data_IF_535495312955
#
_entry.id   IF_535495312955
#
_cell.length_a   1.000
_cell.length_b   1.000
_cell.length_c   1.000
_cell.angle_alpha   90.00
_cell.angle_beta   90.00
_cell.angle_gamma   90.00
#
_symmetry.space_group_name_H-M   'P 1'
#
loop_
_entity.id
_entity.type
_entity.pdbx_description
1 polymer ?
#
# COMPACT_ATOMS: atom_id res chain seq x y z
N UNK A 1 -14.99 16.86 -46.34
CA UNK A 1 -15.00 17.47 -44.73
C UNK A 1 -13.13 17.74 -44.59
N UNK A 2 -13.08 18.67 -44.84
CA UNK A 2 -11.06 18.72 -44.58
C UNK A 2 -10.77 18.19 -43.43
N UNK A 3 -9.61 17.48 -43.56
CA UNK A 3 -8.71 17.04 -42.29
C UNK A 3 -8.93 17.84 -41.38
N UNK A 4 -8.59 19.18 -41.37
CA UNK A 4 -8.74 20.22 -40.44
C UNK A 4 -10.03 19.99 -39.32
N UNK A 5 -11.22 19.39 -39.94
CA UNK A 5 -12.95 19.91 -39.53
C UNK A 5 -12.41 18.45 -38.70
N UNK A 6 -12.00 17.33 -39.28
CA UNK A 6 -11.93 16.28 -38.49
C UNK A 6 -11.11 15.95 -37.26
N UNK A 7 -9.86 16.79 -37.60
CA UNK A 7 -8.76 17.34 -36.27
C UNK A 7 -9.63 17.89 -35.11
N UNK A 8 -10.31 19.32 -35.52
CA UNK A 8 -11.28 20.09 -34.38
C UNK A 8 -11.81 19.16 -33.73
N UNK A 9 -13.32 18.12 -34.68
CA UNK A 9 -14.00 16.92 -33.91
C UNK A 9 -12.93 16.18 -32.99
N UNK A 10 -12.70 15.94 -33.71
CA UNK A 10 -11.81 15.18 -32.01
C UNK A 10 -11.17 15.37 -31.12
N UNK A 11 -10.64 16.63 -31.62
CA UNK A 11 -10.01 17.40 -30.25
C UNK A 11 -11.58 17.86 -29.21
N UNK A 12 -12.66 17.94 -29.80
CA UNK A 12 -13.91 18.45 -29.03
C UNK A 12 -14.17 17.26 -28.53
N UNK A 13 -14.21 16.10 -28.79
CA UNK A 13 -15.01 15.36 -28.44
C UNK A 13 -14.18 14.51 -27.79
N UNK A 14 -12.65 14.65 -27.53
CA UNK A 14 -11.59 14.17 -26.14
C UNK A 14 -11.82 14.88 -25.31
N UNK A 15 -12.67 16.53 -25.91
CA UNK A 15 -12.48 17.60 -24.37
C UNK A 15 -14.15 17.23 -23.64
N UNK A 16 -14.90 16.85 -24.25
CA UNK A 16 -16.26 16.48 -24.28
C UNK A 16 -16.09 15.17 -23.50
N UNK A 17 -15.15 13.91 -23.48
CA UNK A 17 -15.12 12.79 -23.16
C UNK A 17 -14.17 13.52 -21.60
N UNK A 18 -13.19 14.04 -21.55
CA UNK A 18 -12.64 14.49 -19.93
C UNK A 18 -13.44 15.08 -19.24
N UNK A 19 -14.48 16.33 -19.71
CA UNK A 19 -15.11 17.39 -18.94
C UNK A 19 -16.49 16.25 -18.60
N UNK A 20 -17.18 15.38 -19.20
CA UNK A 20 -18.65 14.90 -18.88
C UNK A 20 -18.48 13.53 -18.54
N UNK A 21 -16.73 12.63 -18.65
CA UNK A 21 -16.88 11.44 -18.97
C UNK A 21 -16.92 11.25 -16.80
N UNK A 22 -17.51 9.75 -16.44
CA UNK A 22 -17.47 9.23 -15.69
C UNK A 22 -16.42 9.64 -14.55
N UNK A 23 -16.21 9.99 -13.55
CA UNK A 23 -15.38 10.30 -12.32
C UNK A 23 -15.59 9.59 -10.87
N UNK A 24 -14.60 9.00 -10.92
CA UNK A 24 -14.88 7.88 -9.14
C UNK A 24 -14.56 9.15 -8.54
N UNK A 25 -15.47 9.27 -7.52
CA UNK A 25 -15.05 10.61 -6.26
C UNK A 25 -14.72 9.43 -5.35
N UNK A 26 -13.04 9.71 -4.88
CA UNK A 26 -12.44 8.43 -4.20
C UNK A 26 -12.91 9.16 -2.49
N UNK A 27 -13.03 8.08 -2.09
CA UNK A 27 -13.34 8.14 -0.83
C UNK A 27 -12.51 7.94 -0.12
N UNK A 28 -12.07 8.99 0.87
CA UNK A 28 -10.76 9.02 1.66
C UNK A 28 -10.63 8.43 2.85
N UNK A 29 -12.14 8.40 3.66
CA UNK A 29 -12.47 8.53 4.77
C UNK A 29 -12.01 7.16 5.77
N UNK A 30 -11.36 6.94 6.75
CA UNK A 30 -11.14 6.07 7.04
C UNK A 30 -11.11 5.58 8.62
N UNK A 31 -11.01 4.69 9.06
CA UNK A 31 -12.00 4.15 10.67
C UNK A 31 -10.05 4.15 11.31
N UNK A 32 -10.51 4.61 12.78
CA UNK A 32 -9.16 4.42 13.39
C UNK A 32 -8.85 3.05 13.74
N UNK A 33 -7.53 2.60 13.47
CA UNK A 33 -7.25 1.25 13.73
C UNK A 33 -6.36 1.32 15.14
N UNK A 34 -7.46 0.06 16.01
CA UNK A 34 -7.48 -0.40 16.93
C UNK A 34 -6.60 -1.69 17.59
N UNK A 35 -4.89 -1.94 17.44
CA UNK A 35 -3.88 -2.49 17.21
C UNK A 35 -3.90 -3.30 18.43
N UNK A 36 -3.90 -4.33 18.99
CA UNK A 36 -3.78 -5.44 19.85
C UNK A 36 -2.09 -5.46 20.15
N UNK A 37 -2.12 -6.32 21.56
CA UNK A 37 -0.59 -6.21 22.16
C UNK A 37 0.55 -7.26 20.75
N UNK A 38 -0.54 -8.11 20.61
CA UNK A 38 0.52 -9.57 20.19
C UNK A 38 -0.27 -8.86 18.34
N UNK A 39 0.69 -8.13 17.70
CA UNK A 39 0.23 -8.09 16.18
C UNK A 39 0.64 -9.30 15.29
N UNK A 40 1.28 -10.29 15.79
CA UNK A 40 1.50 -11.77 15.20
C UNK A 40 0.19 -12.45 15.24
N UNK A 41 0.07 -12.32 16.10
CA UNK A 41 -1.94 -12.86 16.62
C UNK A 41 -3.06 -12.13 15.88
N UNK A 42 -2.76 -10.80 15.42
CA UNK A 42 -3.36 -10.02 15.14
C UNK A 42 -3.49 -10.16 12.91
N UNK A 43 -2.33 -10.08 12.83
CA UNK A 43 -2.10 -10.64 11.24
C UNK A 43 -2.48 -11.93 11.16
N UNK A 44 -2.02 -12.88 11.59
CA UNK A 44 -2.62 -14.59 11.35
C UNK A 44 -4.42 -14.51 11.67
N UNK A 45 -4.90 -13.60 12.34
CA UNK A 45 -6.28 -13.82 12.16
C UNK A 45 -7.16 -12.58 11.07
N UNK A 46 -6.58 -12.01 10.91
CA UNK A 46 -6.92 -10.69 10.07
C UNK A 46 -6.81 -11.76 8.73
N UNK A 47 -5.97 -12.41 8.30
CA UNK A 47 -5.30 -12.75 7.34
C UNK A 47 -6.45 -14.51 6.95
N UNK A 48 -6.13 -15.17 7.76
CA UNK A 48 -7.23 -16.37 8.34
C UNK A 48 -8.81 -16.50 7.80
N UNK A 49 -9.23 -14.81 7.58
CA UNK A 49 -10.55 -15.21 6.84
C UNK A 49 -10.74 -14.95 6.06
N UNK A 50 -9.47 -15.21 4.85
CA UNK A 50 -9.63 -15.39 3.21
C UNK A 50 -8.89 -16.95 3.24
N UNK A 51 -9.17 -17.75 2.78
CA UNK A 51 -9.09 -18.85 2.44
C UNK A 51 -8.12 -19.14 0.88
N UNK A 52 -8.26 -18.11 0.07
CA UNK A 52 -7.83 -18.24 -1.26
C UNK A 52 -6.23 -17.18 -1.12
N UNK A 53 -5.74 -17.12 -0.33
CA UNK A 53 -4.84 -15.66 -0.26
C UNK A 53 -3.62 -17.28 -0.81
N UNK A 54 -2.78 -16.82 -1.87
CA UNK A 54 -1.75 -17.46 -2.09
C UNK A 54 -0.35 -17.67 -1.31
N UNK A 55 0.12 -18.89 -1.21
CA UNK A 55 1.03 -18.85 -0.74
C UNK A 55 2.43 -18.03 -0.63
N UNK A 56 2.59 -17.51 0.73
CA UNK A 56 4.12 -16.28 0.91
C UNK A 56 3.20 -15.07 0.53
N UNK A 57 1.85 -14.80 -0.06
CA UNK A 57 1.33 -13.35 -0.13
C UNK A 57 0.79 -12.33 0.76
N UNK A 58 0.22 -13.32 1.85
CA UNK A 58 0.20 -12.89 3.62
C UNK A 58 0.74 -11.48 3.87
N UNK A 59 -0.02 -10.66 4.78
CA UNK A 59 0.70 -9.83 5.45
C UNK A 59 1.37 -10.64 6.63
N UNK A 60 3.43 -9.91 6.35
CA UNK A 60 4.17 -10.25 7.59
C UNK A 60 4.49 -9.25 8.26
N UNK A 61 5.33 -9.51 9.27
CA UNK A 61 6.15 -8.73 9.83
C UNK A 61 7.40 -9.59 9.95
N UNK A 62 8.88 -9.34 9.46
CA UNK A 62 9.90 -9.27 9.90
C UNK A 62 10.74 -8.73 10.63
N UNK A 63 10.68 -10.02 11.65
CA UNK A 63 11.63 -8.50 12.88
C UNK A 63 13.23 -8.96 12.99
N UNK A 64 13.61 -8.05 13.37
CA UNK A 64 14.79 -7.79 13.45
C UNK A 64 15.61 -8.53 14.41
N UNK A 65 14.70 -8.96 15.45
CA UNK A 65 15.52 -9.49 16.70
C UNK A 65 14.63 -10.62 16.78
N UNK A 66 14.98 -11.36 17.98
CA UNK A 66 14.10 -12.59 18.09
C UNK A 66 13.44 -12.09 19.26
N UNK A 67 13.10 -11.20 20.51
CA UNK A 67 12.91 -10.58 20.98
C UNK A 67 11.60 -9.68 20.62
N UNK A 68 11.34 -9.90 19.65
CA UNK A 68 9.85 -9.03 18.50
C UNK A 68 9.57 -7.55 19.65
N UNK A 69 10.74 -6.98 19.53
CA UNK A 69 10.72 -5.91 20.36
C UNK A 69 10.66 -4.38 19.05
N UNK A 70 10.26 -3.46 19.56
CA UNK A 70 10.54 -2.19 18.50
C UNK A 70 12.39 -1.86 18.26
N UNK A 71 12.36 -1.29 17.15
CA UNK A 71 13.21 -0.73 16.40
C UNK A 71 13.74 0.68 16.38
N UNK A 72 14.75 1.29 16.12
CA UNK A 72 15.25 2.43 16.05
C UNK A 72 13.64 3.16 14.69
N UNK A 73 13.67 1.99 13.48
CA UNK A 73 13.48 2.14 12.34
C UNK A 73 12.52 0.70 11.79
N UNK A 74 11.33 1.00 11.42
CA UNK A 74 10.61 0.50 10.88
C UNK A 74 10.23 0.72 9.42
N UNK A 75 10.22 -0.54 8.67
CA UNK A 75 9.73 -0.24 7.33
C UNK A 75 8.35 -1.06 6.85
N UNK A 76 7.69 -0.28 6.20
CA UNK A 76 6.94 -0.91 5.95
C UNK A 76 6.59 -0.42 4.36
N UNK A 77 6.51 -1.19 3.73
CA UNK A 77 6.47 -1.97 2.47
C UNK A 77 4.55 -1.99 1.86
N UNK A 78 4.26 -1.19 0.62
CA UNK A 78 3.18 -0.97 0.43
C UNK A 78 3.43 -1.26 -1.61
N UNK A 79 2.82 -2.14 -1.61
CA UNK A 79 3.38 -3.32 -3.13
C UNK A 79 1.79 -2.30 -4.57
N UNK A 80 2.72 -2.54 -5.48
CA UNK A 80 2.02 -2.05 -6.40
C UNK A 80 0.49 -3.14 -6.92
N UNK A 81 -0.67 -1.88 -8.05
CA UNK A 81 -1.54 -2.92 -8.25
C UNK A 81 -0.92 -3.81 -9.26
N UNK A 82 -2.10 -4.96 -8.83
CA UNK A 82 -1.77 -6.28 -9.08
C UNK A 82 -0.57 -7.17 -8.74
N UNK A 83 -0.17 -6.57 -7.82
CA UNK A 83 1.14 -7.27 -7.24
C UNK A 83 1.34 -7.13 -5.52
N UNK A 84 2.62 -7.68 -5.24
CA UNK A 84 2.37 -8.02 -4.06
C UNK A 84 4.16 -7.92 -3.53
N UNK A 85 4.41 -8.56 -2.44
CA UNK A 85 5.42 -7.66 -1.64
C UNK A 85 6.58 -9.09 -2.24
N UNK A 86 6.30 -9.90 -3.30
CA UNK A 86 7.25 -10.64 -4.10
C UNK A 86 8.22 -9.57 -5.40
N UNK A 87 7.57 -8.32 -5.92
CA UNK A 87 7.75 -7.49 -7.02
C UNK A 87 9.06 -7.14 -6.29
N UNK A 88 9.21 -6.75 -5.00
CA UNK A 88 10.40 -6.22 -4.56
C UNK A 88 11.64 -7.03 -3.59
N UNK A 89 11.25 -8.11 -2.97
CA UNK A 89 12.37 -9.51 -2.99
C UNK A 89 12.75 -9.77 -3.91
N UNK A 90 14.04 -9.72 -2.98
CA UNK A 90 14.48 -9.61 -1.39
C UNK A 90 15.08 -8.40 -1.24
N UNK A 91 14.81 -7.22 -2.05
CA UNK A 91 15.61 -5.96 -1.47
C UNK A 91 14.94 -5.25 -0.51
N UNK A 92 14.38 -5.17 0.32
CA UNK A 92 13.35 -5.03 1.59
C UNK A 92 14.01 -5.51 2.72
N UNK A 93 13.95 -7.03 2.40
CA UNK A 93 14.73 -7.98 3.51
C UNK A 93 16.28 -6.99 3.87
N UNK A 94 16.69 -6.86 2.26
CA UNK A 94 18.24 -7.30 2.51
C UNK A 94 18.40 -5.21 2.97
N UNK A 95 17.58 -4.34 2.43
CA UNK A 95 17.48 -3.41 3.77
C UNK A 95 17.03 -2.97 5.00
N UNK A 96 16.37 -3.88 5.41
CA UNK A 96 16.14 -3.91 6.68
C UNK A 96 17.16 -4.65 7.60
N UNK A 97 17.70 -5.55 7.04
CA UNK A 97 18.95 -6.49 7.51
C UNK A 97 20.07 -5.15 7.87
N UNK A 98 20.50 -4.57 7.00
CA UNK A 98 21.34 -3.60 6.82
C UNK A 98 21.14 -2.54 8.04
N UNK A 99 19.64 -1.96 8.41
CA UNK A 99 19.36 -0.91 9.38
C UNK A 99 18.91 -1.51 10.56
N UNK A 100 19.11 -3.07 11.01
CA UNK A 100 18.27 -3.48 12.41
C UNK A 100 17.14 -3.01 12.17
N UNK A 101 16.31 -2.96 11.13
CA UNK A 101 14.70 -2.56 11.09
C UNK A 101 13.80 -3.50 11.16
N UNK A 102 12.73 -3.35 12.27
CA UNK A 102 11.71 -3.93 11.81
C UNK A 102 11.30 -4.11 10.20
N UNK A 103 10.46 -5.11 9.27
CA UNK A 103 9.99 -5.02 8.14
C UNK A 103 8.71 -5.45 8.31
N UNK A 104 7.26 -4.66 8.01
CA UNK A 104 6.22 -5.02 7.38
C UNK A 104 5.82 -4.82 6.01
N UNK A 105 5.90 -6.48 5.44
CA UNK A 105 4.83 -6.16 4.31
C UNK A 105 3.33 -6.49 4.50
N UNK A 106 2.64 -4.96 3.43
CA UNK A 106 1.40 -5.13 3.80
C UNK A 106 0.53 -6.03 2.71
N UNK A 107 -0.63 -6.15 2.69
CA UNK A 107 -1.45 -6.74 1.42
C UNK A 107 -2.69 -5.70 1.18
N UNK A 108 -2.54 -5.20 0.24
CA UNK A 108 -3.89 -4.55 0.20
C UNK A 108 -4.94 -5.46 -0.24
N UNK A 109 -5.88 -4.74 -0.08
CA UNK A 109 -7.93 -6.01 -0.20
C UNK A 109 -7.51 -6.22 -1.62
N UNK A 110 -7.79 -7.27 -1.66
CA UNK A 110 -8.34 -8.18 -3.23
C UNK A 110 -7.00 -8.88 -3.89
N UNK A 111 -5.63 -8.28 -3.36
CA UNK A 111 -4.73 -8.44 -3.71
C UNK A 111 -3.90 -10.24 -3.42
N UNK A 112 -3.37 -10.43 -3.77
CA UNK A 112 -2.48 -11.74 -3.64
C UNK A 112 -3.92 -13.16 -3.59
N UNK A 113 -4.76 -12.17 -3.69
CA UNK A 113 -6.08 -13.62 -4.31
C UNK A 113 -6.35 -13.82 -5.72
N UNK A 114 -7.91 -14.37 -5.68
CA UNK A 114 -7.95 -14.60 -7.48
C UNK A 114 -8.60 -12.90 -7.91
N UNK A 115 -8.45 -12.96 -9.09
CA UNK A 115 -9.10 -11.71 -10.16
C UNK A 115 -10.14 -11.09 -10.02
N UNK A 116 -10.87 -11.88 -9.06
CA UNK A 116 -12.98 -11.47 -9.00
C UNK A 116 -12.47 -10.94 -7.97
N UNK A 117 -11.49 -11.26 -6.80
CA UNK A 117 -11.18 -10.34 -5.12
C UNK A 117 -10.51 -9.05 -6.06
N UNK A 118 -9.39 -9.14 -6.74
CA UNK A 118 -8.73 -7.88 -7.14
C UNK A 118 -10.25 -6.97 -7.52
N UNK A 119 -11.05 -7.36 -8.25
CA UNK A 119 -11.56 -6.42 -9.21
C UNK A 119 -12.79 -6.26 -8.55
N UNK A 120 -13.01 -6.36 -7.13
CA UNK A 120 -14.53 -5.77 -5.72
C UNK A 120 -13.47 -5.05 -5.15
N UNK A 121 -12.34 -5.09 -4.66
CA UNK A 121 -11.43 -4.12 -3.91
C UNK A 121 -11.79 -2.79 -4.05
N UNK A 122 -11.14 -2.20 -3.23
CA UNK A 122 -12.08 -0.75 -3.54
C UNK A 122 -11.07 0.42 -2.97
N UNK A 123 -10.62 1.80 -4.35
CA UNK A 123 -9.28 2.47 -3.75
C UNK A 123 -9.80 2.99 -1.68
N UNK A 124 -11.19 3.17 -1.13
CA UNK A 124 -11.40 2.90 -0.16
C UNK A 124 -10.74 2.32 1.30
N UNK A 125 -10.93 0.74 0.74
CA UNK A 125 -9.89 -0.20 1.30
C UNK A 125 -8.59 -0.09 1.32
N UNK A 126 -7.65 0.19 0.27
CA UNK A 126 -6.52 0.82 0.06
C UNK A 126 -6.04 1.67 0.95
N UNK A 127 -6.86 2.75 1.25
CA UNK A 127 -6.70 3.69 2.41
C UNK A 127 -6.46 2.98 3.66
N UNK A 128 -7.62 2.28 3.64
CA UNK A 128 -8.00 1.88 5.27
C UNK A 128 -6.41 0.58 5.46
N UNK A 129 -6.13 0.01 4.58
CA UNK A 129 -5.02 -1.05 4.68
C UNK A 129 -3.42 -0.23 5.03
N UNK A 130 -3.84 0.77 4.07
CA UNK A 130 -2.43 1.67 4.05
C UNK A 130 -2.30 2.27 5.82
N UNK A 131 -3.57 2.46 6.15
CA UNK A 131 -3.71 3.03 7.30
C UNK A 131 -3.25 2.23 8.47
N UNK A 132 -3.73 1.04 8.11
CA UNK A 132 -3.42 -0.23 9.29
C UNK A 132 -2.06 -0.55 9.01
N UNK A 133 -1.52 -0.17 8.15
CA UNK A 133 -0.09 -0.54 7.78
C UNK A 133 1.29 0.48 8.68
N UNK A 134 0.57 1.62 8.62
CA UNK A 134 1.11 2.55 9.11
C UNK A 134 1.04 2.31 10.80
N UNK A 135 -0.31 2.32 11.07
CA UNK A 135 -0.05 2.02 12.76
C UNK A 135 0.57 0.80 13.11
N UNK A 136 0.60 -0.09 12.50
CA UNK A 136 1.47 -1.09 12.67
C UNK A 136 3.48 -0.83 13.00
N UNK A 137 3.56 -0.04 11.81
CA UNK A 137 5.04 1.08 11.74
C UNK A 137 4.99 1.10 13.00
N UNK A 138 4.10 2.43 13.28
CA UNK A 138 4.68 2.93 14.36
C UNK A 138 4.64 1.79 15.51
N UNK A 139 3.99 0.73 15.91
CA UNK A 139 4.70 -0.23 16.98
C UNK A 139 5.89 -0.94 16.78
N UNK A 140 6.21 -0.96 15.12
CA UNK A 140 7.70 -1.83 15.02
C UNK A 140 9.08 -0.89 15.02
N UNK A 141 8.74 0.24 15.05
CA UNK A 141 9.80 1.79 15.17
C UNK A 141 9.39 2.54 15.70
N UNK A 142 10.54 3.61 16.12
CA UNK A 142 10.24 4.58 16.41
C UNK A 142 10.04 5.73 14.99
N UNK A 143 10.37 5.44 14.13
CA UNK A 143 10.99 5.83 12.99
C UNK A 143 10.10 5.23 12.15
N UNK A 144 9.37 5.22 11.09
CA UNK A 144 8.30 5.00 10.07
C UNK A 144 8.88 5.77 8.78
N UNK A 145 9.64 4.02 8.11
CA UNK A 145 10.01 4.53 6.38
C UNK A 145 9.10 3.43 5.85
N UNK A 146 8.05 4.62 4.99
CA UNK A 146 7.09 4.17 3.84
C UNK A 146 7.66 3.37 3.00
N UNK A 147 7.74 2.58 2.40
CA UNK A 147 8.25 2.39 0.63
C UNK A 147 7.23 1.44 0.02
N UNK A 148 6.83 2.06 -0.85
CA UNK A 148 5.67 1.97 -2.14
C UNK A 148 6.18 2.21 -3.37
N UNK A 149 5.31 1.27 -4.46
CA UNK A 149 5.20 1.00 -5.51
C UNK A 149 4.05 1.52 -6.40
N UNK A 150 4.38 2.42 -7.61
CA UNK A 150 3.43 2.55 -8.16
C UNK A 150 1.85 2.86 -7.34
N UNK A 151 0.73 2.52 -7.45
CA UNK A 151 -0.32 2.71 -6.03
C UNK A 151 0.43 2.36 -4.61
N UNK A 152 0.88 1.46 -4.39
CA UNK A 152 1.77 1.38 -2.99
C UNK A 152 2.15 3.14 -3.27
N UNK A 153 3.15 3.37 -3.63
CA UNK A 153 3.91 4.79 -3.66
C UNK A 153 3.17 5.91 -3.69
N UNK A 154 1.85 5.88 -4.49
CA UNK A 154 0.67 6.91 -4.06
C UNK A 154 0.00 7.16 -2.26
N UNK A 155 -0.01 5.21 -2.06
CA UNK A 155 -0.69 5.36 -0.51
C UNK A 155 0.54 6.03 0.77
N UNK A 156 1.55 5.75 0.21
CA UNK A 156 2.96 5.75 1.09
C UNK A 156 2.86 7.42 1.02
N UNK A 157 2.82 8.10 -0.34
CA UNK A 157 2.79 10.04 -0.29
C UNK A 157 1.97 10.40 0.24
N UNK A 158 0.59 9.91 0.02
CA UNK A 158 -0.38 10.29 0.85
C UNK A 158 -0.71 10.34 2.33
N UNK A 159 -0.24 8.68 3.07
CA UNK A 159 -0.24 8.70 4.13
C UNK A 159 1.22 9.94 5.08
N UNK A 160 1.97 10.14 4.33
CA UNK A 160 3.18 11.04 4.72
C UNK A 160 2.78 12.35 4.61
N UNK A 161 1.80 12.96 3.63
CA UNK A 161 1.06 14.27 3.73
C UNK A 161 0.08 14.46 4.63
N UNK A 162 -0.65 13.47 5.19
CA UNK A 162 -1.65 13.17 5.89
C UNK A 162 -1.03 13.72 7.39
N UNK A 163 0.11 12.99 7.63
CA UNK A 163 0.31 12.95 8.80
C UNK A 163 2.72 13.43 9.74
N UNK A 164 1.74 15.13 8.58
CA UNK A 164 3.42 15.69 7.89
C UNK A 164 4.11 15.85 9.66
N UNK A 165 3.52 15.88 10.62
CA UNK A 165 3.88 16.10 12.27
C UNK A 165 4.85 15.17 12.79
N UNK A 166 4.53 14.18 11.99
CA UNK A 166 5.02 12.71 12.50
C UNK A 166 6.28 12.43 12.07
N UNK A 167 7.08 11.08 12.75
CA UNK A 167 8.46 10.91 12.21
C UNK A 167 7.83 9.66 11.26
N UNK A 168 7.82 10.27 10.20
CA UNK A 168 7.58 9.18 9.19
C UNK A 168 8.02 9.76 7.37
N UNK A 169 8.86 9.19 6.85
CA UNK A 169 9.32 9.00 6.12
C UNK A 169 9.28 8.13 4.62
N UNK A 170 8.39 8.96 3.41
CA UNK A 170 8.26 8.12 2.47
C UNK A 170 9.23 8.10 1.21
N UNK A 171 9.13 6.86 0.67
CA UNK A 171 9.77 6.61 -0.24
C UNK A 171 9.30 6.09 -1.47
N UNK A 172 8.91 6.70 -2.64
CA UNK A 172 8.05 6.20 -3.94
C UNK A 172 9.39 5.56 -4.00
N UNK A 173 9.15 4.31 -5.00
CA UNK A 173 9.97 3.49 -5.76
C UNK A 173 8.99 3.42 -6.76
N UNK A 174 9.91 3.70 -8.25
CA UNK A 174 9.48 3.53 -9.60
C UNK A 174 10.70 2.57 -10.60
N UNK A 175 10.00 1.93 -11.33
CA UNK A 175 10.93 0.92 -12.27
C UNK A 175 10.75 2.10 -13.38
N UNK A 176 11.72 2.27 -14.01
CA UNK A 176 12.28 2.80 -14.99
C UNK A 176 12.72 1.59 -16.11
#
# INVERSE_FOLDING_TARGET
MSLEWLAILLVFALLLLWFLGPRIIIDETVQSVQLPKDLNHYLNQSESRFSNIREGLNKEILWANAEEKQTEYSIVYLHGFSASRQEISPVMEKVADALGANLFFTRLSGHGQTTEALSESTPKEWFQDATEALEIGKRLGEKVILVGTSTGATLALWLALKHQRENIHALPVSYT
#
